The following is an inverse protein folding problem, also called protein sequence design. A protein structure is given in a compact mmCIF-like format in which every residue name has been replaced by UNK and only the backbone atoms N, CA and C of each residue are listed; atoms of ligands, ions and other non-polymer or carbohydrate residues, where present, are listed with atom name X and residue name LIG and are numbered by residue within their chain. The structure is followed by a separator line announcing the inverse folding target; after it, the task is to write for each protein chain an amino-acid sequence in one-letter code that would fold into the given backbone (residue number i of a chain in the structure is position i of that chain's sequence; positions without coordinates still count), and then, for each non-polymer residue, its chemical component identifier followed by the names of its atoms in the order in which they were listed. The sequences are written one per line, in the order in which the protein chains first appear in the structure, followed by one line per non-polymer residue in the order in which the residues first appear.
data_IF_583220397119
#
_entry.id   IF_583220397119
#
_cell.length_a   1.000
_cell.length_b   1.000
_cell.length_c   1.000
_cell.angle_alpha   90.00
_cell.angle_beta   90.00
_cell.angle_gamma   90.00
#
_symmetry.space_group_name_H-M   'P 1'
#
loop_
_entity.id
_entity.type
_entity.pdbx_description
1 polymer ?
#
# COMPACT_ATOMS: atom_id res chain seq x y z
N UNK A 1 16.11 6.07 -23.66
CA UNK A 1 14.68 5.11 -23.09
C UNK A 1 13.97 5.47 -23.25
N UNK A 2 13.17 5.59 -23.82
CA UNK A 2 11.94 6.13 -23.57
C UNK A 2 11.01 5.31 -22.69
N UNK A 3 10.59 5.75 -21.37
CA UNK A 3 9.80 5.39 -20.26
C UNK A 3 8.24 5.30 -20.85
N UNK A 4 7.69 4.21 -21.54
CA UNK A 4 5.94 4.21 -22.28
C UNK A 4 5.43 3.46 -20.87
N UNK A 5 4.79 4.63 -20.11
CA UNK A 5 3.78 3.95 -19.28
C UNK A 5 2.93 3.62 -19.92
N UNK A 6 2.36 2.17 -19.34
CA UNK A 6 1.68 0.86 -19.84
C UNK A 6 0.40 1.69 -18.71
N UNK A 7 -0.97 2.13 -19.87
CA UNK A 7 -2.08 2.55 -19.71
C UNK A 7 -3.00 1.35 -18.90
N UNK A 8 -2.91 0.74 -17.74
CA UNK A 8 -3.42 -0.55 -17.48
C UNK A 8 -4.85 -0.19 -17.22
N UNK A 9 -5.70 -0.21 -18.67
CA UNK A 9 -7.23 -0.52 -18.55
C UNK A 9 -7.36 -1.51 -17.68
N UNK A 10 -8.26 -1.47 -16.35
CA UNK A 10 -8.92 -2.75 -15.75
C UNK A 10 -9.53 -3.55 -16.54
N UNK A 11 -10.19 -4.43 -17.48
CA UNK A 11 -10.68 -4.82 -18.20
C UNK A 11 -12.23 -5.12 -17.26
N UNK A 12 -13.08 -4.55 -17.43
CA UNK A 12 -14.41 -4.82 -16.29
C UNK A 12 -14.99 -6.05 -16.59
N UNK A 13 -14.32 -7.33 -16.95
CA UNK A 13 -14.78 -8.64 -17.29
C UNK A 13 -13.64 -9.79 -16.53
N UNK A 14 -12.91 -8.34 -16.11
CA UNK A 14 -11.76 -8.70 -14.78
C UNK A 14 -12.21 -8.57 -13.19
N UNK A 15 -13.21 -9.50 -13.10
CA UNK A 15 -13.17 -9.42 -11.30
C UNK A 15 -12.55 -10.34 -10.88
N UNK A 16 -11.81 -9.34 -9.71
CA UNK A 16 -10.94 -9.84 -8.93
C UNK A 16 -11.75 -11.14 -8.50
N UNK A 17 -10.98 -12.48 -9.16
CA UNK A 17 -11.25 -13.98 -8.66
C UNK A 17 -10.81 -13.71 -7.33
N UNK A 18 -11.47 -14.79 -6.32
CA UNK A 18 -11.71 -15.01 -5.10
C UNK A 18 -10.56 -15.56 -4.31
N UNK A 19 -10.13 -15.41 -3.53
CA UNK A 19 -8.91 -16.33 -2.96
C UNK A 19 -8.86 -17.46 -3.20
N UNK A 20 -7.63 -18.28 -3.61
CA UNK A 20 -7.88 -19.56 -3.66
C UNK A 20 -7.63 -20.29 -2.13
N UNK A 21 -8.21 -21.40 -2.35
CA UNK A 21 -8.80 -21.92 -1.06
C UNK A 21 -8.31 -23.63 -1.10
N UNK A 22 -8.42 -24.07 -2.44
CA UNK A 22 -8.47 -25.57 -2.83
C UNK A 22 -7.21 -25.65 -4.74
N UNK A 23 -6.67 -24.94 -4.33
CA UNK A 23 -5.39 -25.37 -5.20
C UNK A 23 -5.25 -26.46 -5.77
N UNK A 24 -5.43 -28.03 -5.19
CA UNK A 24 -5.47 -29.38 -5.80
C UNK A 24 -6.59 -29.38 -6.72
N UNK A 25 -7.70 -28.95 -6.33
CA UNK A 25 -9.26 -29.09 -7.53
C UNK A 25 -8.95 -27.77 -8.51
N UNK A 26 -7.74 -26.78 -8.21
CA UNK A 26 -8.09 -25.62 -9.13
C UNK A 26 -6.48 -25.59 -9.79
N UNK A 27 -5.83 -26.50 -10.06
CA UNK A 27 -4.52 -26.43 -10.70
C UNK A 27 -4.53 -26.15 -12.17
N UNK A 28 -5.46 -26.17 -13.15
CA UNK A 28 -5.21 -25.94 -14.02
C UNK A 28 -5.71 -24.53 -14.48
N UNK A 29 -6.61 -23.43 -13.38
CA UNK A 29 -6.60 -22.32 -13.55
C UNK A 29 -6.61 -21.70 -11.91
N UNK A 30 -5.70 -22.04 -11.33
CA UNK A 30 -6.02 -21.21 -9.55
C UNK A 30 -6.21 -19.45 -9.36
N UNK A 31 -7.26 -19.95 -8.48
CA UNK A 31 -6.89 -18.16 -7.73
C UNK A 31 -5.98 -17.82 -7.21
N UNK A 32 -5.73 -16.34 -7.18
CA UNK A 32 -4.36 -15.60 -6.39
C UNK A 32 -4.62 -16.47 -4.91
N UNK A 33 -3.06 -16.90 -4.44
CA UNK A 33 -2.57 -17.15 -3.49
C UNK A 33 -3.24 -15.88 -2.15
N UNK A 34 -3.50 -16.20 -0.42
CA UNK A 34 -4.00 -15.57 0.24
C UNK A 34 -3.14 -14.60 0.38
N UNK A 35 -1.49 -14.66 0.16
CA UNK A 35 -0.38 -14.25 0.46
C UNK A 35 -0.04 -13.08 -0.52
N UNK A 36 -0.82 -13.49 -1.96
CA UNK A 36 -0.71 -12.35 -2.85
C UNK A 36 -1.98 -11.77 -2.55
N UNK A 37 -2.84 -11.31 -1.87
CA UNK A 37 -3.82 -10.80 -1.88
C UNK A 37 -3.80 -9.77 -0.16
N UNK A 38 -3.02 -10.13 0.69
CA UNK A 38 -2.74 -10.12 1.62
C UNK A 38 -1.27 -9.93 1.75
N UNK A 39 -0.73 -8.71 1.74
CA UNK A 39 0.59 -8.15 2.23
C UNK A 39 0.69 -7.46 3.55
N UNK A 40 1.68 -8.20 4.58
CA UNK A 40 1.82 -7.69 5.44
C UNK A 40 2.56 -6.05 5.58
N UNK A 41 1.32 -4.83 5.63
CA UNK A 41 1.98 -3.55 5.54
C UNK A 41 1.94 -2.85 6.99
N UNK A 42 3.41 -3.73 7.97
CA UNK A 42 3.13 -3.58 9.33
C UNK A 42 4.27 -3.00 9.61
N UNK A 43 5.63 -2.95 8.03
CA UNK A 43 6.69 -2.22 8.51
C UNK A 43 6.95 -0.85 7.43
N UNK A 44 5.83 -0.33 7.28
CA UNK A 44 5.88 0.59 5.64
C UNK A 44 5.91 1.95 7.11
N UNK A 45 6.55 2.88 5.97
CA UNK A 45 6.87 4.07 6.46
C UNK A 45 5.21 5.43 6.56
N UNK A 46 4.19 4.46 6.28
CA UNK A 46 3.03 5.26 6.34
C UNK A 46 2.37 5.17 8.04
N UNK A 47 2.81 4.56 8.88
CA UNK A 47 2.14 4.67 10.08
C UNK A 47 3.09 5.94 11.01
N UNK A 48 4.31 5.82 10.61
CA UNK A 48 5.83 6.44 11.16
C UNK A 48 5.51 8.07 10.01
N UNK A 49 5.15 8.37 9.32
CA UNK A 49 4.99 9.67 8.63
C UNK A 49 3.62 10.00 8.91
N UNK A 50 2.72 9.18 9.42
CA UNK A 50 1.28 9.82 9.84
C UNK A 50 1.18 10.42 11.11
N UNK A 51 1.80 9.55 11.72
CA UNK A 51 2.38 10.84 13.58
C UNK A 51 3.38 11.46 13.58
N UNK A 52 4.52 11.19 12.69
CA UNK A 52 6.04 11.83 12.96
C UNK A 52 5.68 13.37 12.14
N UNK A 53 5.08 13.49 11.09
CA UNK A 53 5.48 14.44 10.45
C UNK A 53 4.66 15.80 11.60
N UNK A 54 3.20 15.28 12.03
CA UNK A 54 2.13 16.35 12.89
C UNK A 54 3.34 17.00 14.32
N UNK A 55 3.76 15.21 14.49
CA UNK A 55 4.56 15.54 15.64
C UNK A 55 6.06 16.92 15.41
N UNK A 56 6.10 16.81 14.50
CA UNK A 56 7.68 17.15 14.07
C UNK A 56 6.69 18.91 14.02
N UNK A 57 6.01 19.20 13.14
CA UNK A 57 5.12 20.55 12.76
C UNK A 57 5.03 21.10 14.32
N UNK A 58 4.49 20.35 15.02
CA UNK A 58 4.13 20.97 16.82
C UNK A 58 5.31 21.18 17.18
N UNK A 59 6.33 20.66 17.63
CA UNK A 59 7.51 21.10 18.01
C UNK A 59 8.53 22.26 17.22
N UNK A 60 8.09 22.30 15.86
CA UNK A 60 8.76 23.71 15.60
C UNK A 60 7.91 25.06 15.63
N UNK A 61 6.98 24.32 15.89
CA UNK A 61 5.65 25.53 16.21
C UNK A 61 5.97 26.11 17.58
N UNK A 62 6.01 25.28 18.57
CA UNK A 62 6.46 25.52 19.71
C UNK A 62 8.01 26.51 19.99
N UNK A 63 9.13 25.81 19.01
CA UNK A 63 9.86 26.24 18.80
C UNK A 63 9.95 27.69 18.54
N UNK A 64 9.30 27.78 17.24
CA UNK A 64 9.57 29.21 16.73
C UNK A 64 8.28 30.54 17.45
N UNK A 65 7.21 30.00 18.66
CA UNK A 65 6.49 30.80 19.36
C UNK A 65 7.41 31.16 20.60
N UNK A 66 8.56 29.86 21.19
CA UNK A 66 9.03 30.09 22.47
C UNK A 66 10.17 30.50 22.47
N UNK A 67 10.60 29.99 21.71
CA UNK A 67 12.55 29.85 21.45
C UNK A 67 13.11 30.69 20.38
N UNK A 68 12.55 31.05 19.22
CA UNK A 68 13.00 32.27 18.64
C UNK A 68 12.26 33.63 18.77
N UNK A 69 12.51 33.81 20.08
CA UNK A 69 12.63 35.49 20.82
C UNK A 69 13.70 35.79 20.75
#
# INVERSE_FOLDING_TARGET
MENTESDFKENPENNPREIETDYPKHQDDPGPSPQAVNEDNDKGAGPVIKWGVPIIILILLIYWLFLRK
#
